data_IF_622690709575
#
_entry.id   IF_622690709575
#
_cell.length_a   1.000
_cell.length_b   1.000
_cell.length_c   1.000
_cell.angle_alpha   90.00
_cell.angle_beta   90.00
_cell.angle_gamma   90.00
#
_symmetry.space_group_name_H-M   'P 1'
#
loop_
_entity.id
_entity.type
_entity.pdbx_description
1 polymer ?
#
# COMPACT_ATOMS: atom_id res chain seq x y z
N UNK A 1 -70.83 33.72 -16.14
CA UNK A 1 -69.94 32.96 -17.38
C UNK A 1 -69.36 32.06 -16.36
N UNK A 2 -70.04 30.42 -16.67
CA UNK A 2 -68.88 29.37 -16.83
C UNK A 2 -69.22 29.26 -18.37
N UNK A 3 -67.89 29.29 -18.88
CA UNK A 3 -67.38 28.41 -20.39
C UNK A 3 -66.67 27.74 -19.64
N UNK A 4 -66.93 26.18 -20.10
CA UNK A 4 -65.79 25.26 -19.81
C UNK A 4 -65.07 25.25 -18.13
N UNK A 5 -65.86 24.15 -17.58
CA UNK A 5 -65.48 23.65 -16.18
C UNK A 5 -63.61 23.97 -15.74
N UNK A 6 -63.01 25.10 -15.97
CA UNK A 6 -61.68 25.20 -15.75
C UNK A 6 -61.33 26.48 -14.59
N UNK A 7 -61.03 26.24 -13.71
CA UNK A 7 -61.28 27.27 -12.82
C UNK A 7 -59.85 27.95 -13.44
N UNK A 8 -59.65 29.27 -14.27
CA UNK A 8 -58.14 29.59 -14.52
C UNK A 8 -57.76 30.52 -13.64
N UNK A 9 -58.30 30.60 -12.30
CA UNK A 9 -58.15 31.27 -11.02
C UNK A 9 -57.04 30.62 -10.33
N UNK A 10 -57.33 29.20 -10.70
CA UNK A 10 -56.61 28.31 -9.78
C UNK A 10 -55.00 28.02 -10.60
N UNK A 11 -55.07 28.26 -11.75
CA UNK A 11 -54.19 27.88 -12.61
C UNK A 11 -53.30 29.34 -12.63
N UNK A 12 -53.83 30.39 -12.47
CA UNK A 12 -53.13 31.37 -12.23
C UNK A 12 -52.56 31.76 -10.90
N UNK A 13 -52.86 30.79 -9.74
CA UNK A 13 -52.40 31.01 -8.92
C UNK A 13 -50.72 29.95 -8.58
N UNK A 14 -51.52 28.76 -9.36
CA UNK A 14 -50.43 27.64 -9.41
C UNK A 14 -49.15 28.67 -9.85
N UNK A 15 -49.42 28.90 -10.94
CA UNK A 15 -48.19 29.71 -11.99
C UNK A 15 -47.53 30.65 -11.61
N UNK A 16 -47.78 31.70 -10.36
CA UNK A 16 -47.94 32.56 -9.56
C UNK A 16 -46.46 31.46 -8.61
N UNK A 17 -47.29 30.94 -8.07
CA UNK A 17 -46.34 30.12 -6.84
C UNK A 17 -45.25 29.53 -7.21
N UNK A 18 -45.59 28.63 -8.81
CA UNK A 18 -44.19 28.18 -9.34
C UNK A 18 -43.28 29.15 -9.95
N UNK A 19 -44.08 29.94 -10.45
CA UNK A 19 -42.95 31.30 -11.13
C UNK A 19 -41.98 31.78 -9.40
N UNK A 20 -42.96 32.38 -8.44
CA UNK A 20 -42.40 32.58 -7.41
C UNK A 20 -41.37 32.02 -6.72
N UNK A 21 -41.48 30.45 -6.28
CA UNK A 21 -40.14 29.64 -6.21
C UNK A 21 -39.43 29.70 -7.03
N UNK A 22 -39.74 29.85 -8.65
CA UNK A 22 -38.15 29.73 -9.76
C UNK A 22 -37.58 31.10 -9.06
N UNK A 23 -38.00 32.28 -9.14
CA UNK A 23 -37.48 33.28 -8.86
C UNK A 23 -37.21 33.40 -7.30
N UNK A 24 -37.58 32.64 -6.63
CA UNK A 24 -36.41 33.02 -5.17
C UNK A 24 -35.87 32.09 -5.03
N UNK A 25 -35.97 30.58 -6.03
CA UNK A 25 -34.93 29.52 -6.03
C UNK A 25 -33.57 30.21 -6.56
N UNK A 26 -33.76 31.30 -7.84
CA UNK A 26 -32.54 31.80 -8.54
C UNK A 26 -31.84 32.99 -7.51
N UNK A 27 -32.56 33.81 -6.71
CA UNK A 27 -32.01 34.56 -5.39
C UNK A 27 -31.53 34.16 -4.45
N UNK A 28 -31.46 33.00 -4.04
CA UNK A 28 -30.82 31.98 -3.15
C UNK A 28 -29.44 32.00 -4.15
N UNK A 29 -29.92 31.09 -5.84
CA UNK A 29 -28.30 30.59 -6.02
C UNK A 29 -27.61 32.43 -6.13
N UNK A 30 -28.15 33.41 -6.57
CA UNK A 30 -27.34 34.65 -6.81
C UNK A 30 -26.68 35.34 -5.29
N UNK A 31 -27.33 35.16 -4.06
CA UNK A 31 -26.82 35.52 -2.93
C UNK A 31 -25.98 34.39 -2.67
N UNK A 32 -26.19 33.20 -2.97
CA UNK A 32 -24.98 32.15 -2.45
C UNK A 32 -23.86 32.42 -3.21
N UNK A 33 -23.72 32.73 -4.62
CA UNK A 33 -22.65 32.67 -5.57
C UNK A 33 -21.96 34.10 -5.43
N UNK A 34 -22.95 34.98 -5.20
CA UNK A 34 -22.22 36.60 -4.50
C UNK A 34 -21.12 36.09 -3.20
N UNK A 35 -21.64 35.39 -1.96
CA UNK A 35 -21.15 35.26 -1.15
C UNK A 35 -19.41 34.23 -1.56
N UNK A 36 -19.79 33.09 -2.33
CA UNK A 36 -18.68 32.26 -2.62
C UNK A 36 -17.74 33.11 -3.66
N UNK A 37 -18.34 33.75 -4.41
CA UNK A 37 -16.73 34.48 -5.41
C UNK A 37 -16.35 35.54 -4.51
N UNK A 38 -17.33 36.32 -3.75
CA UNK A 38 -16.44 37.37 -2.44
C UNK A 38 -15.60 36.61 -1.90
N UNK A 39 -15.93 34.85 -1.10
CA UNK A 39 -14.61 34.34 -0.54
C UNK A 39 -13.54 33.62 -1.55
N UNK A 40 -14.15 33.21 -2.29
CA UNK A 40 -12.64 32.75 -3.33
C UNK A 40 -11.81 33.93 -3.83
N UNK A 41 -12.27 35.53 -4.34
CA UNK A 41 -11.39 36.12 -4.42
C UNK A 41 -10.36 36.98 -3.20
N UNK A 42 -11.32 36.58 -2.33
CA UNK A 42 -10.58 36.86 -0.82
C UNK A 42 -8.96 36.14 -0.63
N UNK A 43 -9.53 34.95 -0.71
CA UNK A 43 -8.48 34.02 -0.57
C UNK A 43 -7.38 33.70 -1.69
N UNK A 44 -7.68 34.29 -2.84
CA UNK A 44 -6.58 34.29 -3.54
C UNK A 44 -6.82 32.76 -4.80
N UNK A 45 -7.04 31.67 -4.03
CA UNK A 45 -7.25 30.56 -4.51
C UNK A 45 -7.75 30.68 -5.55
N UNK A 46 -6.76 29.70 -6.23
CA UNK A 46 -7.21 29.23 -8.07
C UNK A 46 -7.95 28.49 -7.98
N UNK A 47 -8.11 27.61 -6.60
CA UNK A 47 -9.02 26.14 -6.66
C UNK A 47 -10.14 27.09 -6.49
N UNK A 48 -10.66 27.51 -5.56
CA UNK A 48 -11.67 28.21 -5.20
C UNK A 48 -12.29 28.91 -6.24
N UNK A 49 -11.74 29.77 -6.96
CA UNK A 49 -11.72 30.72 -7.98
C UNK A 49 -12.55 29.46 -9.43
N UNK A 50 -11.67 28.62 -9.34
CA UNK A 50 -12.27 27.53 -10.63
C UNK A 50 -13.26 26.86 -10.55
N UNK A 51 -13.72 26.10 -8.98
CA UNK A 51 -14.47 25.58 -8.46
C UNK A 51 -15.95 26.77 -8.49
N UNK A 52 -16.27 27.64 -8.35
CA UNK A 52 -16.95 28.98 -7.89
C UNK A 52 -17.39 28.92 -9.45
N UNK A 53 -16.84 29.39 -10.68
CA UNK A 53 -17.23 29.50 -11.71
C UNK A 53 -17.77 28.19 -12.83
N UNK A 54 -17.20 27.03 -12.37
CA UNK A 54 -18.00 25.81 -12.93
C UNK A 54 -19.11 25.70 -12.72
N UNK A 55 -19.34 25.59 -10.87
CA UNK A 55 -20.06 24.94 -10.27
C UNK A 55 -21.27 26.04 -10.59
N UNK A 56 -21.23 27.31 -10.84
CA UNK A 56 -22.12 28.35 -10.72
C UNK A 56 -23.58 27.94 -12.07
N UNK A 57 -22.98 27.18 -12.87
CA UNK A 57 -24.20 26.78 -14.25
C UNK A 57 -24.80 25.87 -13.88
N UNK A 58 -24.74 24.17 -13.39
CA UNK A 58 -25.82 23.44 -12.86
C UNK A 58 -26.39 23.76 -11.80
N UNK A 59 -25.45 25.09 -10.47
CA UNK A 59 -26.45 24.86 -9.47
C UNK A 59 -27.60 26.14 -9.54
N UNK A 60 -27.25 26.70 -10.67
CA UNK A 60 -28.35 27.65 -11.15
C UNK A 60 -29.82 26.82 -11.45
N UNK A 61 -29.65 25.55 -11.76
CA UNK A 61 -30.65 25.20 -12.11
C UNK A 61 -31.28 23.69 -10.95
N UNK A 62 -30.49 23.31 -10.37
CA UNK A 62 -30.63 22.53 -9.33
C UNK A 62 -31.14 23.13 -7.93
N UNK A 63 -30.57 24.69 -7.60
CA UNK A 63 -31.86 25.35 -6.35
C UNK A 63 -33.16 25.79 -6.79
N UNK A 64 -32.81 26.32 -7.98
CA UNK A 64 -34.68 26.50 -8.64
C UNK A 64 -35.91 25.23 -8.61
N UNK A 65 -34.70 24.05 -8.96
CA UNK A 65 -35.69 22.79 -9.15
C UNK A 65 -36.15 22.06 -7.90
N UNK A 66 -35.22 22.66 -6.78
CA UNK A 66 -35.47 22.05 -5.39
C UNK A 66 -36.56 23.08 -4.59
N UNK A 67 -36.79 24.35 -4.96
CA UNK A 67 -37.75 24.95 -4.58
C UNK A 67 -38.90 25.05 -5.36
N UNK A 68 -39.10 24.48 -6.50
CA UNK A 68 -40.04 23.75 -7.19
C UNK A 68 -40.61 22.81 -6.60
N UNK A 69 -39.73 21.55 -6.51
CA UNK A 69 -40.22 20.25 -5.63
C UNK A 69 -40.86 20.53 -4.32
N UNK A 70 -40.33 21.47 -3.55
CA UNK A 70 -40.35 21.83 -2.17
C UNK A 70 -41.92 22.61 -1.99
N UNK A 71 -42.23 23.33 -3.09
CA UNK A 71 -43.48 24.68 -3.51
C UNK A 71 -44.34 23.28 -3.82
N UNK A 72 -44.64 22.26 -4.99
CA UNK A 72 -45.04 22.18 -5.66
C UNK A 72 -46.97 21.16 -5.04
N UNK A 73 -46.36 20.61 -3.85
CA UNK A 73 -47.39 20.28 -2.66
C UNK A 73 -48.18 21.00 -2.68
N UNK A 74 -48.08 22.27 -2.42
CA UNK A 74 -49.22 23.74 -1.87
C UNK A 74 -49.74 23.98 -3.21
N UNK A 75 -49.29 23.88 -4.10
CA UNK A 75 -49.74 24.55 -5.30
C UNK A 75 -51.68 23.94 -5.54
N UNK A 76 -52.48 25.19 -5.70
CA UNK A 76 -53.45 24.32 -6.18
C UNK A 76 -53.67 23.84 -7.56
N UNK A 77 -53.37 22.90 -7.95
CA UNK A 77 -53.05 22.49 -8.99
C UNK A 77 -53.95 21.03 -9.27
N UNK A 78 -54.78 20.56 -10.37
CA UNK A 78 -55.00 18.92 -10.11
C UNK A 78 -54.27 17.72 -9.83
N UNK A 79 -54.39 16.90 -9.48
CA UNK A 79 -53.23 15.85 -8.85
C UNK A 79 -52.30 15.38 -10.33
N UNK A 80 -53.25 15.37 -11.66
CA UNK A 80 -52.86 14.82 -12.58
C UNK A 80 -51.31 15.58 -13.10
N UNK A 81 -52.00 17.12 -13.18
CA UNK A 81 -50.81 18.06 -13.71
C UNK A 81 -49.59 17.87 -12.67
N UNK A 82 -50.03 18.26 -11.59
CA UNK A 82 -49.04 18.16 -10.04
C UNK A 82 -48.35 16.74 -10.53
N UNK A 83 -48.75 15.56 -10.72
CA UNK A 83 -47.96 14.50 -10.93
C UNK A 83 -46.93 14.89 -11.97
N UNK A 84 -47.46 15.05 -12.97
CA UNK A 84 -46.76 15.40 -14.40
C UNK A 84 -45.53 16.37 -14.07
N UNK A 85 -45.82 17.73 -13.29
CA UNK A 85 -44.60 18.53 -12.90
C UNK A 85 -43.77 17.92 -12.01
N UNK A 86 -43.97 17.36 -11.32
CA UNK A 86 -43.30 16.56 -9.87
C UNK A 86 -42.30 15.64 -10.66
N UNK A 87 -42.81 14.87 -11.53
CA UNK A 87 -42.03 13.86 -11.68
C UNK A 87 -41.06 14.97 -13.03
N UNK A 88 -41.78 15.96 -14.09
CA UNK A 88 -41.04 16.52 -14.65
C UNK A 88 -39.52 17.23 -14.13
N UNK A 89 -39.76 17.72 -12.95
CA UNK A 89 -38.92 18.70 -12.17
C UNK A 89 -37.90 17.70 -11.12
N UNK A 90 -38.54 16.09 -11.22
CA UNK A 90 -37.54 15.06 -10.78
C UNK A 90 -36.48 15.03 -11.48
N UNK A 91 -36.91 14.41 -12.73
CA UNK A 91 -36.18 13.87 -13.81
C UNK A 91 -35.32 15.08 -13.73
N UNK A 92 -35.21 16.32 -13.56
CA UNK A 92 -34.55 17.77 -14.22
C UNK A 92 -33.79 17.66 -13.05
N UNK A 93 -33.74 17.50 -11.48
CA UNK A 93 -33.14 17.53 -10.71
C UNK A 93 -32.07 16.54 -10.49
N UNK A 94 -32.33 14.87 -11.04
CA UNK A 94 -31.36 13.62 -11.48
C UNK A 94 -30.54 14.34 -12.75
N UNK A 95 -31.25 14.58 -13.53
CA UNK A 95 -30.02 15.37 -14.56
C UNK A 95 -29.20 16.64 -14.42
N UNK A 96 -29.63 17.70 -13.37
CA UNK A 96 -28.52 18.61 -13.24
C UNK A 96 -27.84 18.26 -11.37
N UNK A 97 -28.37 16.91 -11.19
CA UNK A 97 -27.37 16.50 -10.14
C UNK A 97 -26.09 15.63 -10.91
N UNK A 98 -26.35 14.70 -11.86
CA UNK A 98 -25.41 14.28 -12.77
C UNK A 98 -24.52 15.14 -13.76
N UNK A 99 -25.16 16.13 -14.52
CA UNK A 99 -24.40 17.25 -14.40
C UNK A 99 -23.48 17.72 -13.77
N UNK A 100 -23.63 18.32 -12.62
CA UNK A 100 -22.58 18.87 -11.72
C UNK A 100 -21.76 17.98 -11.48
N UNK A 101 -22.13 16.55 -10.67
CA UNK A 101 -20.62 15.49 -10.80
C UNK A 101 -19.64 15.20 -12.34
N UNK A 102 -20.05 15.09 -13.23
CA UNK A 102 -19.16 15.18 -14.46
C UNK A 102 -18.79 16.32 -14.16
N UNK A 103 -19.19 17.66 -13.99
CA UNK A 103 -18.65 18.82 -13.88
C UNK A 103 -17.43 19.06 -13.02
N UNK A 104 -17.57 18.68 -11.88
CA UNK A 104 -16.39 18.67 -10.57
C UNK A 104 -15.64 17.45 -11.16
N UNK A 105 -15.60 16.38 -11.70
CA UNK A 105 -14.51 15.71 -12.35
C UNK A 105 -13.92 16.39 -13.51
N UNK A 106 -14.57 17.34 -14.56
CA UNK A 106 -14.08 18.05 -15.30
C UNK A 106 -13.22 19.64 -14.68
N UNK A 107 -13.38 20.00 -13.56
CA UNK A 107 -13.00 20.97 -12.91
C UNK A 107 -11.25 20.99 -12.31
N UNK A 108 -11.83 19.05 -11.79
CA UNK A 108 -10.42 18.24 -11.17
C UNK A 108 -9.22 18.46 -12.69
N UNK A 109 -9.51 17.78 -13.53
CA UNK A 109 -8.99 17.85 -14.58
C UNK A 109 -8.31 19.26 -15.42
N UNK A 110 -8.75 20.24 -15.12
CA UNK A 110 -8.43 21.42 -15.55
C UNK A 110 -7.71 21.87 -14.89
N UNK A 111 -7.54 21.84 -13.63
CA UNK A 111 -6.79 22.49 -12.69
C UNK A 111 -5.47 22.03 -12.16
N UNK A 112 -5.36 20.34 -12.50
CA UNK A 112 -4.63 19.87 -12.71
C UNK A 112 -3.43 20.12 -14.27
N UNK A 113 -4.10 20.20 -14.88
CA UNK A 113 -3.97 20.86 -16.33
C UNK A 113 -3.01 21.95 -16.22
N UNK A 114 -3.57 23.05 -15.30
CA UNK A 114 -2.96 24.12 -15.50
C UNK A 114 -1.53 24.47 -14.15
N UNK A 115 -1.59 23.15 -13.46
CA UNK A 115 -0.83 23.01 -12.47
C UNK A 115 0.64 22.29 -13.01
N UNK A 116 0.30 21.23 -13.79
CA UNK A 116 1.41 20.93 -14.82
C UNK A 116 1.45 21.71 -16.18
N UNK A 117 1.83 22.36 -16.31
CA UNK A 117 2.43 23.83 -17.58
C UNK A 117 2.89 22.73 -18.30
N UNK A 118 2.07 22.65 -19.72
CA UNK A 118 2.75 21.53 -21.23
C UNK A 118 3.64 22.42 -21.74
N UNK A 119 4.11 23.56 -21.36
CA UNK A 119 4.89 24.86 -22.54
C UNK A 119 5.67 24.66 -22.15
N UNK A 120 6.39 24.10 -21.14
CA UNK A 120 7.72 23.89 -20.38
C UNK A 120 8.28 22.76 -21.62
N UNK A 121 9.89 22.98 -21.79
CA UNK A 121 10.79 22.92 -22.76
C UNK A 121 10.75 20.71 -22.35
N UNK A 122 10.86 20.37 -20.77
CA UNK A 122 10.27 19.08 -20.60
C UNK A 122 9.06 18.83 -19.79
N UNK A 123 7.97 18.34 -20.52
CA UNK A 123 6.63 18.74 -20.49
C UNK A 123 6.53 17.11 -20.25
N UNK A 124 6.86 16.10 -20.20
CA UNK A 124 6.89 14.38 -20.42
C UNK A 124 5.78 14.05 -19.30
N UNK A 125 6.25 14.63 -18.15
CA UNK A 125 5.39 14.37 -17.03
C UNK A 125 4.05 14.99 -16.92
N UNK A 126 3.85 16.10 -17.62
CA UNK A 126 2.44 16.93 -17.91
C UNK A 126 1.85 16.35 -18.56
N UNK A 127 2.05 16.19 -19.82
CA UNK A 127 1.48 14.84 -20.86
C UNK A 127 0.80 14.07 -20.39
N UNK A 128 1.79 12.97 -19.54
CA UNK A 128 1.21 11.80 -18.82
C UNK A 128 -0.02 11.77 -17.77
N UNK A 129 0.25 12.64 -17.22
CA UNK A 129 -0.38 13.24 -15.93
C UNK A 129 -2.07 13.92 -16.96
N UNK A 130 -1.99 14.56 -17.92
CA UNK A 130 -3.36 15.03 -18.39
C UNK A 130 -3.93 13.60 -19.50
N UNK A 131 -3.11 12.75 -19.92
CA UNK A 131 -3.63 11.93 -20.53
C UNK A 131 -4.58 11.07 -19.42
N UNK A 132 -3.96 10.52 -18.46
CA UNK A 132 -4.11 10.14 -17.23
C UNK A 132 -6.06 10.07 -16.89
N UNK A 133 -5.65 11.74 -16.64
CA UNK A 133 -6.99 12.54 -16.00
C UNK A 133 -8.20 12.60 -17.27
N UNK A 134 -7.53 12.41 -18.82
CA UNK A 134 -8.51 12.43 -19.65
C UNK A 134 -9.49 11.35 -19.58
N UNK A 135 -8.38 10.29 -19.22
CA UNK A 135 -9.27 8.81 -19.84
C UNK A 135 -9.76 8.70 -17.65
N UNK A 136 -9.64 9.23 -16.91
CA UNK A 136 -10.44 8.95 -15.63
C UNK A 136 -11.87 9.74 -15.66
N UNK A 137 -11.84 10.95 -16.48
CA UNK A 137 -12.84 12.03 -16.78
C UNK A 137 -13.79 10.85 -17.56
N UNK A 138 -13.04 10.53 -18.86
CA UNK A 138 -14.14 9.95 -19.48
C UNK A 138 -15.05 8.79 -18.95
N UNK A 139 -14.28 8.04 -18.29
CA UNK A 139 -15.11 6.76 -17.07
C UNK A 139 -16.25 7.44 -16.21
N UNK A 140 -16.09 8.18 -15.49
CA UNK A 140 -16.63 9.26 -14.67
C UNK A 140 -17.92 9.32 -15.53
N UNK A 141 -17.79 10.04 -16.59
CA UNK A 141 -18.65 10.47 -17.34
C UNK A 141 -19.62 9.39 -18.22
N UNK A 142 -19.46 8.38 -18.28
CA UNK A 142 -20.11 6.89 -18.82
C UNK A 142 -21.03 6.12 -17.34
N UNK A 143 -19.89 6.44 -16.53
CA UNK A 143 -20.62 5.47 -15.32
C UNK A 143 -21.77 6.49 -14.90
N UNK A 144 -21.73 7.90 -14.35
CA UNK A 144 -22.79 8.94 -14.48
C UNK A 144 -23.78 8.82 -15.23
N UNK A 145 -23.73 9.28 -16.50
CA UNK A 145 -24.54 8.57 -17.74
C UNK A 145 -25.39 7.33 -17.39
N UNK A 146 -24.90 6.42 -17.48
CA UNK A 146 -25.25 5.17 -17.11
C UNK A 146 -26.33 4.96 -15.99
N UNK A 147 -25.55 5.54 -14.79
CA UNK A 147 -26.49 5.67 -13.26
C UNK A 147 -27.54 6.58 -13.11
N UNK A 148 -27.47 7.59 -13.96
CA UNK A 148 -28.58 8.96 -14.22
C UNK A 148 -29.39 8.40 -15.13
N UNK A 149 -29.57 7.73 -16.05
CA UNK A 149 -30.44 6.83 -16.84
C UNK A 149 -31.31 5.82 -16.39
N UNK A 150 -30.15 5.26 -15.15
CA UNK A 150 -31.35 4.14 -14.89
C UNK A 150 -32.04 4.54 -13.72
N UNK A 151 -31.75 5.72 -12.78
CA UNK A 151 -32.45 6.25 -11.98
C UNK A 151 -33.43 6.96 -12.60
N UNK A 152 -33.45 7.70 -13.76
CA UNK A 152 -34.42 8.33 -14.55
C UNK A 152 -35.35 7.42 -15.00
N UNK A 153 -34.99 6.09 -15.44
CA UNK A 153 -36.10 5.23 -15.57
C UNK A 153 -37.11 4.34 -14.51
N UNK A 154 -36.42 4.37 -13.76
CA UNK A 154 -36.93 3.96 -12.70
C UNK A 154 -37.87 5.21 -11.58
N UNK A 155 -38.29 6.33 -12.11
CA UNK A 155 -39.03 6.84 -11.75
C UNK A 155 -40.68 6.68 -12.68
N UNK A 156 -40.17 5.74 -13.48
CA UNK A 156 -41.53 5.74 -14.23
C UNK A 156 -42.24 4.20 -13.95
N UNK A 157 -43.72 4.14 -14.12
CA UNK A 157 -43.94 3.00 -13.58
C UNK A 157 -43.82 1.72 -14.40
N UNK A 158 -43.87 2.12 -15.31
CA UNK A 158 -44.34 0.97 -16.52
C UNK A 158 -42.53 0.84 -16.65
N UNK A 159 -41.78 0.55 -16.96
CA UNK A 159 -40.66 0.52 -17.13
C UNK A 159 -39.55 0.55 -16.15
N UNK A 160 -39.74 0.56 -14.73
CA UNK A 160 -39.12 0.82 -13.48
C UNK A 160 -38.21 -0.34 -12.87
N UNK A 161 -38.89 -1.92 -13.64
CA UNK A 161 -38.13 -3.07 -13.96
C UNK A 161 -36.43 -2.97 -14.71
N UNK A 162 -36.90 -2.22 -15.75
CA UNK A 162 -35.87 -2.15 -16.85
C UNK A 162 -34.13 -1.34 -16.00
N UNK A 163 -34.63 0.03 -15.64
CA UNK A 163 -34.10 1.01 -14.61
C UNK A 163 -33.26 -0.15 -13.60
N UNK A 164 -33.83 -0.75 -12.45
CA UNK A 164 -33.20 -1.34 -11.88
C UNK A 164 -32.76 -2.55 -12.46
N UNK A 165 -32.82 -3.28 -13.43
CA UNK A 165 -32.10 -4.03 -14.12
C UNK A 165 -30.57 -3.40 -14.85
N UNK A 166 -30.76 -2.24 -14.85
CA UNK A 166 -29.32 -1.66 -15.18
C UNK A 166 -28.47 -1.57 -13.86
N UNK A 167 -29.01 -1.06 -13.11
CA UNK A 167 -28.35 -0.93 -11.75
C UNK A 167 -27.59 -2.36 -10.98
N UNK A 168 -28.60 -3.48 -11.13
CA UNK A 168 -28.28 -4.09 -10.71
C UNK A 168 -26.66 -4.97 -11.53
N UNK A 169 -27.05 -5.00 -12.92
CA UNK A 169 -26.08 -5.21 -13.54
C UNK A 169 -24.88 -4.02 -13.36
N UNK A 170 -24.77 -3.12 -13.47
CA UNK A 170 -23.85 -2.39 -13.21
C UNK A 170 -23.21 -2.69 -11.82
N UNK A 171 -23.89 -2.85 -10.77
CA UNK A 171 -23.41 -3.64 -9.21
C UNK A 171 -22.78 -4.59 -9.34
N UNK A 172 -23.32 -5.84 -10.32
CA UNK A 172 -22.58 -7.00 -10.90
C UNK A 172 -20.95 -6.87 -11.45
N UNK A 173 -21.31 -5.44 -12.28
CA UNK A 173 -20.13 -5.03 -13.07
C UNK A 173 -18.98 -4.59 -11.96
N UNK A 174 -19.53 -3.50 -11.11
CA UNK A 174 -19.17 -3.26 -10.25
C UNK A 174 -17.67 -4.07 -9.34
N UNK A 175 -18.64 -5.51 -8.84
CA UNK A 175 -18.03 -6.38 -8.00
C UNK A 175 -17.28 -7.34 -8.70
N UNK A 176 -17.25 -7.50 -10.19
CA UNK A 176 -16.08 -8.46 -10.78
C UNK A 176 -15.23 -7.30 -11.00
N UNK A 177 -15.31 -5.90 -11.64
CA UNK A 177 -14.19 -4.72 -11.53
C UNK A 177 -13.29 -4.59 -10.15
N UNK A 178 -13.88 -4.97 -9.05
CA UNK A 178 -13.28 -4.53 -7.90
C UNK A 178 -12.83 -5.70 -7.10
N UNK A 179 -12.82 -6.77 -7.64
CA UNK A 179 -12.21 -8.30 -7.24
C UNK A 179 -10.90 -7.97 -8.48
N UNK A 180 -11.52 -7.85 -9.90
CA UNK A 180 -10.08 -7.87 -10.29
C UNK A 180 -9.00 -6.53 -10.14
N UNK A 181 -9.45 -5.93 -9.22
CA UNK A 181 -8.24 -4.63 -8.67
C UNK A 181 -8.06 -4.88 -7.02
N UNK A 182 -8.74 -5.59 -7.00
CA UNK A 182 -8.18 -5.97 -5.08
C UNK A 182 -6.59 -6.02 -4.67
N UNK A 183 -5.41 -6.46 -5.59
CA UNK A 183 -4.26 -6.27 -5.45
C UNK A 183 -3.81 -4.84 -5.14
N UNK A 184 -4.56 -4.14 -6.40
CA UNK A 184 -4.57 -2.75 -6.38
C UNK A 184 -4.37 -1.78 -5.34
N UNK A 185 -6.31 -2.27 -4.88
CA UNK A 185 -6.56 -1.21 -4.02
C UNK A 185 -5.84 -1.75 -2.38
N UNK A 186 -5.26 -2.98 -2.46
CA UNK A 186 -4.76 -3.62 -1.17
C UNK A 186 -3.15 -3.13 -1.02
N UNK A 187 -2.32 -2.65 -2.11
CA UNK A 187 -1.55 -1.73 -2.42
C UNK A 187 -1.57 -0.41 -1.87
N UNK A 188 -2.67 0.18 -2.19
CA UNK A 188 -3.41 1.71 -1.83
C UNK A 188 -2.88 1.89 -0.47
N UNK A 189 -4.49 1.03 0.06
CA UNK A 189 -4.35 1.02 1.72
C UNK A 189 -3.25 0.55 2.44
N UNK A 190 -2.36 0.05 1.94
CA UNK A 190 -0.76 -0.52 2.32
C UNK A 190 -0.18 0.91 2.91
N UNK A 191 -0.60 1.50 1.65
CA UNK A 191 0.73 2.92 1.48
C UNK A 191 0.40 3.49 2.91
N UNK A 192 -1.23 3.54 2.74
CA UNK A 192 -1.90 4.89 3.70
C UNK A 192 -1.38 4.00 4.94
N UNK A 193 -1.59 2.67 5.37
CA UNK A 193 -1.79 2.65 6.70
C UNK A 193 -0.01 2.41 7.35
N UNK A 194 0.70 2.08 6.39
CA UNK A 194 2.49 2.60 6.63
C UNK A 194 2.75 4.39 6.73
N UNK A 195 1.99 4.74 6.02
CA UNK A 195 2.47 6.13 5.82
C UNK A 195 2.25 6.69 7.76
N UNK A 196 0.63 6.61 8.22
CA UNK A 196 0.56 6.48 9.25
C UNK A 196 1.16 5.42 10.97
N UNK A 197 1.03 4.14 10.38
CA UNK A 197 2.14 3.51 11.20
C UNK A 197 3.59 3.53 11.39
N UNK A 198 4.14 3.58 10.31
CA UNK A 198 5.45 3.95 10.00
C UNK A 198 6.50 2.78 10.76
N UNK A 199 6.17 1.66 10.17
CA UNK A 199 6.67 0.30 10.66
C UNK A 199 8.61 0.27 10.07
N UNK A 200 8.24 0.72 9.03
CA UNK A 200 9.89 1.29 8.88
C UNK A 200 10.15 2.44 8.28
N UNK A 201 10.68 2.99 8.11
CA UNK A 201 11.36 4.40 7.33
C UNK A 201 12.68 4.52 6.33
N UNK A 202 12.32 5.91 5.35
CA UNK A 202 13.64 5.81 4.69
C UNK A 202 15.29 5.60 4.97
N UNK A 203 15.89 4.95 4.96
CA UNK A 203 17.23 4.55 5.25
C UNK A 203 17.20 3.68 6.19
N UNK A 204 15.79 2.96 6.80
CA UNK A 204 16.14 1.73 7.58
C UNK A 204 16.70 0.45 7.14
N UNK A 205 17.59 -0.18 7.50
CA UNK A 205 18.21 -1.64 7.66
C UNK A 205 17.17 -2.68 7.97
N UNK A 206 16.86 -3.53 6.69
CA UNK A 206 15.86 -4.38 7.24
C UNK A 206 16.73 -5.65 6.11
N UNK A 207 15.94 -6.71 6.41
CA UNK A 207 16.09 -8.41 6.31
C UNK A 207 14.65 -8.48 5.85
N UNK A 208 14.50 -8.55 4.29
CA UNK A 208 13.48 -9.15 3.73
C UNK A 208 13.17 -9.79 2.49
N UNK A 209 12.60 -10.91 2.37
CA UNK A 209 12.91 -12.08 1.77
C UNK A 209 14.49 -12.92 1.86
N UNK A 210 15.10 -13.23 2.96
CA UNK A 210 16.26 -13.26 3.13
C UNK A 210 17.58 -12.15 2.86
N UNK A 211 17.31 -11.19 2.24
CA UNK A 211 18.12 -10.06 1.69
C UNK A 211 18.39 -9.26 2.79
N UNK A 212 19.72 -8.46 3.03
CA UNK A 212 19.74 -7.80 3.83
C UNK A 212 20.66 -6.39 2.69
N UNK A 213 19.40 -4.97 3.79
CA UNK A 213 19.84 -3.93 2.68
C UNK A 213 19.21 -2.63 3.54
N UNK A 214 18.81 -1.37 2.73
CA UNK A 214 18.46 -0.41 3.26
C UNK A 214 16.92 0.23 2.28
N UNK A 215 16.09 0.37 3.29
CA UNK A 215 15.03 1.12 2.59
C UNK A 215 15.65 2.28 2.17
N UNK A 216 15.53 2.57 0.12
CA UNK A 216 15.81 3.65 -0.91
C UNK A 216 14.88 4.24 -0.83
N UNK A 217 13.78 3.54 -1.28
CA UNK A 217 12.02 4.29 -1.89
C UNK A 217 11.23 3.87 -1.23
N UNK A 218 10.15 4.77 -1.33
CA UNK A 218 8.63 4.80 -0.65
C UNK A 218 8.05 4.93 -1.69
N UNK A 219 7.09 4.54 -2.43
CA UNK A 219 6.11 5.23 -3.12
C UNK A 219 4.75 4.76 -2.80
N UNK A 220 3.52 5.41 -3.20
CA UNK A 220 2.30 4.74 -3.09
C UNK A 220 1.95 3.45 -3.37
N UNK A 221 2.66 2.42 -4.14
CA UNK A 221 2.34 1.56 -4.29
C UNK A 221 3.70 0.12 -3.80
N UNK A 222 4.88 0.63 -4.21
CA UNK A 222 6.28 -0.08 -3.82
C UNK A 222 6.83 0.30 -2.69
N UNK A 223 7.95 -0.46 -2.36
CA UNK A 223 9.12 0.16 -2.09
C UNK A 223 10.61 -0.55 -2.55
N UNK A 224 11.37 -0.04 -2.68
CA UNK A 224 12.34 -0.18 -3.21
C UNK A 224 13.76 -0.40 -1.84
N UNK A 225 14.53 -1.52 -1.85
CA UNK A 225 14.97 -2.16 -0.89
C UNK A 225 16.09 -2.09 -1.30
N UNK A 226 17.91 -1.17 -1.03
CA UNK A 226 18.78 -1.18 -2.16
C UNK A 226 19.34 -2.31 -1.48
N UNK A 227 19.92 -3.56 -1.92
CA UNK A 227 20.60 -4.44 -1.65
C UNK A 227 22.22 -4.46 -1.20
N UNK A 228 23.04 -4.95 -0.36
CA UNK A 228 24.34 -4.87 0.03
C UNK A 228 25.07 -4.87 -1.20
N UNK A 229 24.79 -5.82 -2.14
CA UNK A 229 25.59 -5.70 -3.05
C UNK A 229 24.99 -4.98 -4.95
N UNK A 230 24.61 -3.79 -4.37
CA UNK A 230 23.78 -2.40 -4.74
C UNK A 230 22.70 -3.29 -6.39
N UNK A 231 22.01 -4.36 -5.76
CA UNK A 231 20.56 -4.74 -6.56
C UNK A 231 19.46 -4.20 -5.90
N UNK A 232 18.46 -3.83 -6.37
CA UNK A 232 17.36 -3.29 -5.71
C UNK A 232 16.21 -4.64 -6.12
N UNK A 233 15.68 -4.44 -4.80
CA UNK A 233 14.55 -5.24 -4.16
C UNK A 233 13.19 -4.51 -4.23
N UNK A 234 12.17 -4.91 -5.37
CA UNK A 234 11.10 -4.22 -5.53
C UNK A 234 9.75 -4.97 -5.10
N UNK A 235 9.64 -4.24 -4.07
CA UNK A 235 8.39 -5.00 -2.97
C UNK A 235 7.16 -4.19 -2.94
N UNK A 236 5.87 -4.55 -3.42
CA UNK A 236 4.56 -3.91 -2.82
C UNK A 236 4.31 -3.76 -1.95
N UNK A 237 4.11 -2.68 -1.41
CA UNK A 237 3.52 -2.20 -0.16
C UNK A 237 2.63 -3.26 0.72
N UNK A 238 1.63 -3.96 0.44
CA UNK A 238 0.95 -4.62 0.91
C UNK A 238 1.63 -5.73 1.41
N UNK A 239 2.96 -6.51 0.69
CA UNK A 239 3.54 -7.42 1.48
C UNK A 239 4.19 -7.29 2.95
N UNK A 240 4.72 -5.93 3.02
CA UNK A 240 5.64 -5.36 4.33
C UNK A 240 3.99 -5.52 5.47
N UNK A 241 2.96 -5.73 4.99
CA UNK A 241 1.92 -5.60 6.10
C UNK A 241 1.17 -7.31 6.27
N UNK A 242 1.46 -8.09 4.92
CA UNK A 242 1.33 -9.48 5.35
C UNK A 242 2.36 -10.16 5.34
N UNK A 243 3.48 -10.26 5.31
CA UNK A 243 4.49 -10.74 5.68
C UNK A 243 5.92 -10.44 6.34
N UNK A 244 6.58 -11.28 7.25
CA UNK A 244 6.63 -10.38 8.39
C UNK A 244 8.28 -10.56 7.81
N UNK A 245 9.23 -8.88 8.26
CA UNK A 245 10.30 -8.59 7.95
C UNK A 245 10.96 -8.51 9.43
N UNK A 246 12.58 -8.31 9.04
CA UNK A 246 13.56 -7.92 10.37
C UNK A 246 13.49 -6.59 10.08
N UNK A 247 13.58 -5.53 10.76
CA UNK A 247 13.96 -4.02 10.79
C UNK A 247 15.09 -3.81 12.04
N UNK A 248 16.01 -3.67 11.31
CA UNK A 248 17.56 -3.74 12.31
C UNK A 248 17.40 -2.07 13.38
N UNK A 249 17.05 -1.11 12.63
CA UNK A 249 16.87 0.41 12.88
C UNK A 249 15.58 0.73 13.75
N UNK A 250 15.18 0.51 13.57
CA UNK A 250 13.08 0.74 14.16
C UNK A 250 13.72 1.73 15.61
N UNK A 251 14.15 1.41 16.90
CA UNK A 251 14.27 1.99 17.61
C UNK A 251 15.76 2.68 17.89
N UNK A 252 17.37 2.10 17.32
CA UNK A 252 18.57 2.54 17.30
C UNK A 252 19.07 1.64 16.37
N UNK A 253 20.01 2.08 15.98
CA UNK A 253 21.11 1.87 15.30
C UNK A 253 21.94 0.86 16.28
N UNK A 254 22.00 0.81 17.27
CA UNK A 254 23.00 -0.23 18.09
C UNK A 254 22.36 -1.47 18.16
N UNK A 255 23.32 -2.59 17.81
CA UNK A 255 23.16 -4.10 17.35
C UNK A 255 24.00 -4.83 17.93
N UNK A 256 24.19 -6.02 18.68
CA UNK A 256 24.89 -7.33 18.66
C UNK A 256 25.00 -7.81 17.56
N UNK A 257 26.59 -7.62 17.17
CA UNK A 257 27.12 -9.00 16.62
C UNK A 257 27.63 -9.87 16.85
N UNK A 258 27.67 -11.08 16.35
CA UNK A 258 27.98 -12.51 17.24
C UNK A 258 28.97 -13.29 16.17
N UNK A 259 29.75 -14.29 16.45
CA UNK A 259 30.54 -15.04 15.96
C UNK A 259 30.75 -16.33 16.24
N UNK A 260 29.93 -17.45 16.09
CA UNK A 260 30.17 -18.63 16.28
C UNK A 260 31.53 -19.49 15.49
N UNK A 261 32.08 -20.02 16.59
CA UNK A 261 33.63 -21.08 16.52
C UNK A 261 33.02 -22.06 16.61
N UNK A 262 33.59 -23.40 15.83
CA UNK A 262 33.66 -24.93 16.59
C UNK A 262 35.01 -25.01 16.98
N UNK A 263 35.39 -25.34 17.84
CA UNK A 263 36.61 -25.66 18.59
C UNK A 263 36.83 -27.01 19.15
N UNK A 264 37.72 -27.80 19.57
CA UNK A 264 38.12 -29.05 20.26
C UNK A 264 37.25 -28.26 21.33
N UNK A 265 37.36 -29.67 22.46
CA UNK A 265 37.05 -29.69 23.50
C UNK A 265 38.23 -28.98 24.72
N UNK A 266 39.60 -29.64 23.75
CA UNK A 266 40.69 -29.01 24.74
C UNK A 266 40.84 -27.20 24.77
N UNK A 267 39.94 -26.54 24.14
CA UNK A 267 39.98 -25.32 23.81
C UNK A 267 40.28 -24.29 25.22
N UNK A 268 41.00 -23.42 25.67
CA UNK A 268 41.16 -22.77 27.19
C UNK A 268 40.05 -21.68 26.77
N UNK A 269 38.41 -21.63 27.13
CA UNK A 269 37.71 -20.85 26.92
C UNK A 269 38.14 -19.76 27.71
N UNK A 270 38.51 -19.60 28.96
CA UNK A 270 39.21 -18.44 29.54
C UNK A 270 40.44 -17.88 28.79
N UNK A 271 41.32 -18.00 28.08
CA UNK A 271 42.02 -17.29 27.37
C UNK A 271 41.69 -16.85 26.28
N UNK A 272 40.55 -17.59 25.40
CA UNK A 272 39.37 -16.81 24.40
C UNK A 272 38.95 -15.75 24.36
N UNK A 273 38.27 -15.73 26.29
CA UNK A 273 37.36 -14.91 25.98
C UNK A 273 38.63 -13.43 26.85
N UNK A 274 39.56 -13.73 27.42
CA UNK A 274 40.73 -12.61 27.26
C UNK A 274 40.77 -12.16 25.62
N UNK A 275 41.05 -12.77 25.17
CA UNK A 275 41.78 -12.25 23.52
C UNK A 275 40.86 -11.91 22.81
N UNK A 276 39.16 -12.46 23.53
CA UNK A 276 38.14 -11.70 22.62
C UNK A 276 38.30 -10.27 22.94
N UNK A 277 38.26 -10.06 24.20
CA UNK A 277 38.45 -8.67 24.90
C UNK A 277 38.93 -8.04 24.62
N UNK A 278 40.54 -8.28 24.64
CA UNK A 278 41.86 -7.54 23.95
C UNK A 278 41.48 -7.40 22.57
N UNK A 279 40.71 -7.82 21.52
CA UNK A 279 40.62 -7.92 20.52
C UNK A 279 39.53 -6.48 20.28
N UNK A 280 38.71 -6.54 21.24
CA UNK A 280 37.34 -5.34 20.76
C UNK A 280 37.88 -3.96 21.27
N UNK A 281 38.63 -3.74 22.82
CA UNK A 281 39.12 -2.41 23.10
C UNK A 281 40.39 -2.32 22.13
N UNK A 282 40.81 -2.92 20.89
CA UNK A 282 41.87 -2.57 20.29
C UNK A 282 41.10 -1.91 19.05
N UNK A 283 39.98 -1.92 19.23
CA UNK A 283 39.15 -1.34 17.56
C UNK A 283 38.18 -0.21 18.06
N UNK A 284 37.99 0.32 17.12
CA UNK A 284 37.11 1.42 16.86
C UNK A 284 35.10 0.98 16.89
N UNK A 285 35.42 -0.25 16.03
CA UNK A 285 33.85 -1.08 15.75
C UNK A 285 33.21 -1.05 17.13
N UNK A 286 34.03 -1.74 18.20
CA UNK A 286 33.10 -1.76 19.43
C UNK A 286 33.04 -0.81 20.03
N UNK A 287 31.51 -0.88 20.62
CA UNK A 287 30.82 0.09 21.18
C UNK A 287 31.11 0.41 22.65
N UNK A 288 31.87 -0.93 23.85
CA UNK A 288 31.95 -1.13 24.42
C UNK A 288 30.92 -1.57 25.62
N UNK A 289 29.98 -1.37 25.57
CA UNK A 289 28.76 -2.14 26.56
C UNK A 289 28.69 -3.62 26.35
N UNK A 290 28.76 -4.57 25.53
CA UNK A 290 28.70 -6.05 25.22
C UNK A 290 30.14 -6.85 24.81
N UNK A 291 30.71 -7.55 25.29
CA UNK A 291 31.99 -8.29 25.06
C UNK A 291 32.02 -9.09 25.91
N UNK A 292 30.97 -10.65 25.23
CA UNK A 292 30.86 -12.02 26.06
C UNK A 292 31.23 -13.11 25.31
N UNK A 293 31.83 -13.96 25.55
CA UNK A 293 32.47 -15.55 25.41
C UNK A 293 31.58 -16.34 25.88
N UNK A 294 30.99 -17.41 25.32
CA UNK A 294 30.04 -18.27 26.12
C UNK A 294 30.18 -19.86 24.84
N UNK A 295 30.14 -20.71 25.26
CA UNK A 295 30.23 -22.40 25.11
C UNK A 295 28.44 -22.40 24.72
N UNK A 296 28.13 -22.51 23.69
CA UNK A 296 26.42 -21.85 23.66
C UNK A 296 26.28 -23.72 22.44
N UNK A 297 26.69 -24.73 22.74
CA UNK A 297 26.24 -26.00 22.25
C UNK A 297 27.58 -27.07 22.23
N UNK A 298 27.48 -28.30 21.67
CA UNK A 298 28.19 -28.93 21.84
C UNK A 298 28.11 -30.39 20.77
N UNK A 299 29.03 -30.91 20.07
CA UNK A 299 28.65 -32.05 19.40
C UNK A 299 29.28 -33.09 19.82
N UNK A 300 29.66 -34.69 19.51
CA UNK A 300 30.39 -35.72 20.06
C UNK A 300 31.41 -35.60 19.19
N UNK A 301 31.93 -33.69 18.24
CA UNK A 301 33.63 -33.88 18.21
C UNK A 301 33.49 -32.00 18.46
N UNK A 302 33.02 -31.33 18.10
CA UNK A 302 33.50 -30.15 18.89
C UNK A 302 32.08 -29.33 20.32
N UNK A 303 32.86 -28.26 20.39
CA UNK A 303 32.28 -27.27 20.94
C UNK A 303 32.12 -26.05 20.41
N UNK A 304 30.84 -25.63 20.31
CA UNK A 304 30.45 -24.61 19.93
C UNK A 304 30.56 -23.28 20.66
N UNK A 305 31.56 -22.16 20.37
CA UNK A 305 31.39 -21.10 21.04
C UNK A 305 31.17 -19.63 20.23
N UNK A 306 30.46 -18.59 21.09
CA UNK A 306 29.87 -17.22 20.98
C UNK A 306 30.55 -16.51 20.72
N UNK A 307 31.44 -16.18 20.29
CA UNK A 307 31.51 -14.16 20.81
C UNK A 307 30.39 -13.00 20.73
N UNK A 308 30.10 -12.55 21.40
CA UNK A 308 28.89 -11.52 21.25
C UNK A 308 29.17 -10.16 21.72
N UNK A 309 29.39 -8.91 20.41
CA UNK A 309 29.95 -8.12 20.69
C UNK A 309 28.94 -6.78 20.43
N UNK A 310 28.50 -5.41 20.56
CA UNK A 310 28.08 -4.37 20.69
C UNK A 310 28.33 -3.57 19.30
N UNK A 311 28.12 -3.04 18.90
CA UNK A 311 28.23 -2.04 17.58
C UNK A 311 27.15 -1.01 17.09
N UNK A 312 27.64 -0.02 17.06
CA UNK A 312 27.17 1.31 16.89
C UNK A 312 25.89 1.26 16.02
N UNK A 313 26.00 0.49 14.57
CA UNK A 313 25.54 0.51 13.11
C UNK A 313 25.48 -1.03 12.91
N UNK A 314 24.30 -0.87 11.83
CA UNK A 314 24.78 -2.82 11.07
C UNK A 314 26.00 -2.66 10.54
N UNK A 315 26.56 -2.01 9.80
CA UNK A 315 28.00 -1.73 8.86
C UNK A 315 29.10 -2.01 9.76
N UNK A 316 29.63 -1.38 10.96
CA UNK A 316 30.37 -1.94 12.05
C UNK A 316 30.17 -3.11 12.55
N UNK A 317 28.72 -3.62 12.68
CA UNK A 317 28.32 -4.92 13.02
C UNK A 317 29.05 -5.69 12.27
N UNK A 318 28.88 -6.05 11.04
CA UNK A 318 29.24 -6.74 10.14
C UNK A 318 30.42 -6.74 10.17
N UNK A 319 31.62 -5.70 9.92
CA UNK A 319 32.68 -5.50 10.19
C UNK A 319 33.69 -5.85 11.45
N UNK A 320 32.70 -5.48 12.43
CA UNK A 320 33.43 -6.58 14.12
C UNK A 320 33.20 -7.89 13.91
N UNK A 321 32.23 -7.97 13.40
CA UNK A 321 32.10 -10.02 13.44
C UNK A 321 32.99 -10.53 12.87
N UNK A 322 33.63 -9.76 11.37
CA UNK A 322 34.78 -10.14 10.08
C UNK A 322 35.91 -10.24 10.78
N UNK A 323 36.47 -8.92 11.36
CA UNK A 323 37.54 -8.71 12.27
C UNK A 323 37.78 -9.83 13.73
N UNK A 324 36.43 -9.77 14.74
CA UNK A 324 36.44 -10.79 15.94
C UNK A 324 37.18 -12.38 15.22
N UNK A 325 36.10 -12.76 14.26
CA UNK A 325 36.62 -14.05 13.28
C UNK A 325 37.82 -14.38 12.89
N UNK A 326 38.12 -13.81 12.87
CA UNK A 326 39.48 -13.49 11.88
C UNK A 326 40.97 -13.61 12.72
N UNK A 327 40.56 -13.17 13.49
CA UNK A 327 41.70 -12.72 14.67
C UNK A 327 41.49 -14.05 15.84
N UNK A 328 40.51 -14.75 16.20
CA UNK A 328 39.93 -15.34 17.21
C UNK A 328 40.50 -16.55 16.22
N UNK A 329 40.34 -16.78 15.09
CA UNK A 329 41.06 -17.80 14.01
C UNK A 329 42.56 -18.00 14.27
N UNK A 330 43.36 -17.17 14.11
CA UNK A 330 44.58 -16.47 13.84
C UNK A 330 45.70 -17.07 15.33
N UNK A 331 44.54 -16.35 16.40
CA UNK A 331 44.85 -16.22 17.93
C UNK A 331 44.73 -18.27 18.32
N UNK A 332 44.17 -18.79 17.92
CA UNK A 332 43.82 -20.64 17.59
C UNK A 332 44.98 -21.23 17.02
N UNK A 333 44.92 -21.11 16.12
CA UNK A 333 45.90 -21.32 15.12
C UNK A 333 47.47 -21.38 15.89
N UNK A 334 47.89 -20.12 16.49
CA UNK A 334 48.87 -20.12 16.48
C UNK A 334 49.36 -20.46 18.32
N UNK A 335 48.24 -20.01 19.15
CA UNK A 335 48.43 -20.51 20.77
C UNK A 335 48.34 -22.08 21.19
N UNK A 336 46.72 -22.21 20.12
CA UNK A 336 45.97 -23.70 20.49
C UNK A 336 46.09 -24.17 19.36
N UNK A 337 46.58 -25.13 19.06
CA UNK A 337 46.56 -25.57 17.40
C UNK A 337 45.56 -26.97 18.09
N UNK A 338 45.93 -27.57 18.90
CA UNK A 338 45.52 -28.57 19.34
C UNK A 338 43.65 -28.79 19.56
N UNK A 339 43.53 -26.87 19.95
CA UNK A 339 42.17 -26.97 19.81
C UNK A 339 40.94 -26.31 18.55
N UNK A 340 41.79 -27.04 17.52
CA UNK A 340 41.07 -26.61 16.10
C UNK A 340 40.30 -28.39 16.23
N UNK A 341 39.23 -27.66 15.64
CA UNK A 341 38.16 -29.29 15.14
C UNK A 341 39.38 -30.47 14.80
N UNK A 342 39.10 -32.07 15.06
CA UNK A 342 40.36 -33.07 15.18
C UNK A 342 39.33 -34.23 14.90
N UNK A 343 39.39 -35.23 14.17
CA UNK A 343 38.51 -36.29 13.81
C UNK A 343 39.66 -37.41 14.83
N UNK A 344 39.05 -37.93 15.49
CA UNK A 344 39.30 -38.87 16.48
C UNK A 344 39.20 -40.43 15.97
N UNK A 345 40.04 -40.71 15.40
CA UNK A 345 39.63 -42.28 15.03
C UNK A 345 40.86 -43.32 15.43
N UNK A 346 39.92 -44.50 16.14
CA UNK A 346 40.41 -45.58 17.16
C UNK A 346 40.68 -46.26 15.76
N UNK A 347 41.95 -46.94 15.41
CA UNK A 347 42.60 -47.89 14.53
C UNK A 347 42.48 -49.24 15.06
N UNK A 348 41.71 -50.16 14.77
CA UNK A 348 41.70 -51.59 15.05
C UNK A 348 42.57 -52.40 14.43
N UNK A 349 44.38 -52.91 14.55
CA UNK A 349 44.52 -53.30 13.11
C UNK A 349 43.78 -54.81 13.35
N UNK A 350 43.46 -54.97 11.83
CA UNK A 350 43.02 -56.30 11.34
C UNK A 350 44.56 -57.67 11.75
N UNK A 351 43.80 -59.44 11.93
CA UNK A 351 45.02 -60.03 11.58
C UNK A 351 45.63 -60.26 10.65
N UNK A 352 45.55 -60.01 9.31
CA UNK A 352 45.75 -59.35 7.78
C UNK A 352 46.73 -58.16 7.79
N UNK A 353 46.67 -57.13 8.77
CA UNK A 353 47.95 -56.33 8.88
C UNK A 353 47.38 -55.14 7.55
N UNK A 354 45.76 -55.00 7.66
CA UNK A 354 44.95 -53.68 7.62
C UNK A 354 44.31 -53.04 8.25
N UNK A 355 43.90 -51.73 8.32
CA UNK A 355 44.21 -51.10 9.28
C UNK A 355 42.34 -50.47 8.94
N UNK A 356 41.33 -50.77 9.69
CA UNK A 356 40.12 -50.31 9.70
C UNK A 356 39.85 -49.10 10.60
N UNK A 357 39.35 -48.23 10.32
CA UNK A 357 38.57 -47.31 11.16
C UNK A 357 37.11 -47.62 11.39
N UNK A 358 37.09 -48.12 12.68
CA UNK A 358 35.85 -48.62 13.62
C UNK A 358 35.34 -46.91 14.43
N UNK A 359 34.55 -46.47 12.91
CA UNK A 359 33.44 -45.50 13.22
C UNK A 359 32.63 -46.25 14.47
N UNK A 360 32.98 -45.49 15.14
CA UNK A 360 31.92 -45.86 17.06
C UNK A 360 30.40 -45.55 16.94
N UNK A 361 29.92 -45.80 15.79
CA UNK A 361 28.40 -46.13 15.32
C UNK A 361 27.98 -47.63 15.37
N UNK A 362 27.87 -48.14 16.58
CA UNK A 362 27.42 -49.64 16.62
C UNK A 362 25.88 -49.05 17.09
N UNK A 363 24.99 -49.33 16.29
CA UNK A 363 23.68 -49.15 15.72
C UNK A 363 23.14 -48.93 14.76
N UNK A 364 22.83 -49.98 13.99
CA UNK A 364 22.18 -50.25 12.98
C UNK A 364 20.96 -50.21 13.26
N UNK A 365 20.34 -48.76 12.28
CA UNK A 365 19.36 -48.74 12.08
C UNK A 365 19.19 -48.71 10.69
N UNK A 366 18.61 -49.22 9.79
CA UNK A 366 18.53 -48.95 8.44
C UNK A 366 17.73 -47.92 8.31
N UNK A 367 17.69 -46.84 7.75
CA UNK A 367 16.41 -45.01 7.50
C UNK A 367 15.60 -46.00 6.72
N UNK A 368 14.42 -45.77 7.26
CA UNK A 368 13.28 -46.40 6.84
C UNK A 368 12.82 -45.51 5.54
N UNK A 369 12.30 -45.81 4.79
CA UNK A 369 12.25 -45.69 3.07
C UNK A 369 11.23 -44.14 3.47
N UNK A 370 10.91 -42.87 4.38
CA UNK A 370 10.12 -41.86 4.72
C UNK A 370 11.04 -41.07 4.51
N UNK A 371 12.15 -40.90 4.39
CA UNK A 371 13.20 -39.49 4.42
C UNK A 371 13.82 -39.49 2.87
N UNK A 372 13.34 -40.15 2.26
CA UNK A 372 13.90 -40.13 0.83
C UNK A 372 13.25 -39.39 0.01
N UNK A 373 12.63 -38.43 0.47
CA UNK A 373 11.15 -38.23 -0.58
C UNK A 373 11.39 -36.54 0.03
N UNK A 374 12.38 -35.76 0.92
CA UNK A 374 12.67 -34.16 1.30
C UNK A 374 13.44 -33.74 0.46
N UNK A 375 14.18 -34.52 -0.31
CA UNK A 375 15.80 -33.67 -0.99
C UNK A 375 15.78 -33.32 -2.56
N UNK A 376 14.53 -33.50 -3.14
CA UNK A 376 14.54 -32.99 -4.47
C UNK A 376 13.33 -32.42 -5.34
N UNK A 377 12.59 -31.06 -4.77
CA UNK A 377 12.12 -30.49 -5.76
C UNK A 377 12.09 -29.56 -6.72
N UNK A 378 12.86 -30.09 -7.78
CA UNK A 378 13.59 -29.16 -8.77
C UNK A 378 13.54 -30.26 -10.14
N UNK A 379 13.45 -30.90 -10.47
CA UNK A 379 13.33 -31.74 -11.68
C UNK A 379 12.34 -32.47 -12.38
N UNK A 380 11.11 -31.67 -12.34
CA UNK A 380 9.98 -32.19 -13.64
C UNK A 380 8.60 -30.95 -13.61
N UNK A 381 8.98 -30.33 -14.74
CA UNK A 381 7.52 -29.78 -15.46
C UNK A 381 7.96 -28.60 -16.63
N UNK A 382 8.98 -29.13 -17.38
CA UNK A 382 9.05 -28.31 -18.59
C UNK A 382 9.16 -29.42 -19.48
N UNK A 383 7.72 -29.74 -19.79
CA UNK A 383 7.23 -30.47 -21.26
C UNK A 383 6.11 -30.35 -21.87
N UNK A 384 5.38 -29.88 -22.27
CA UNK A 384 3.79 -30.19 -23.07
C UNK A 384 2.56 -29.05 -22.20
N UNK A 385 2.32 -28.25 -22.90
CA UNK A 385 1.24 -28.09 -23.83
C UNK A 385 1.46 -26.07 -24.06
#
# INVERSE_FOLDING_TARGET
MHLWGINWVRYFWAAGVIGGAIVFGLTIHAILFFILRRVARRKGDVIANSLVHHANVPSRWILPLLVVLAVLPEAPLSKNVMGILEHAAGLGLIAAIAWLVILVSQITSDILAQRYRVDAADNLLARRVQTQFSIFHRIIVVVVCIVALAIMLMTFPAIKHIGMSILASAGLAGLIVGMAMKDTLSNLVAGIQIAFAQPFRLEDVVTVEGEWGWIEEITTMYVVVRIWDLRRLVLPLSYFLTHPFQNWTRTSAELLGYVYLNVDYKVPIEEVRKELRRICESTKLWQGQVCVLQATDSTEHTVQIRALMDAEDSSKAWDLRCLVREKLIDFLQTNYPDSLPRYRAELTPLPDGKLTTSDGSRGGAQPSRTEQNIQNPSKSQVMDK
#
